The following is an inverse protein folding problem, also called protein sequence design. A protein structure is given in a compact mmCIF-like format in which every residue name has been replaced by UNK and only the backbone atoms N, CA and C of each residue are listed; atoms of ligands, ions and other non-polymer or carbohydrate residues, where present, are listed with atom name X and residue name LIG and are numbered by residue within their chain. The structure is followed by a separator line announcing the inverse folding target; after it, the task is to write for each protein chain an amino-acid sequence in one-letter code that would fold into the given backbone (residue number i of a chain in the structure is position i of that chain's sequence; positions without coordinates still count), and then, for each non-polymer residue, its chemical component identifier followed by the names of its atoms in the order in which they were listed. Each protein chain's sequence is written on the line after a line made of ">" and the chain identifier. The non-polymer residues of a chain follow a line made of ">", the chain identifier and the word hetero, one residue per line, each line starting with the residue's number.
data_IF_611698244800
#
_entry.id   IF_611698244800
#
_cell.length_a   1.000
_cell.length_b   1.000
_cell.length_c   1.000
_cell.angle_alpha   90.00
_cell.angle_beta   90.00
_cell.angle_gamma   90.00
#
_symmetry.space_group_name_H-M   'P 1'
#
loop_
_entity.id
_entity.type
_entity.pdbx_description
1 polymer ?
#
# COMPACT_ATOMS: atom_id res chain seq x y z
N UNK A 1 -4.63 -9.51 22.67
CA UNK A 1 -3.46 -8.23 22.09
C UNK A 1 -3.63 -7.37 23.67
N UNK A 2 -2.94 -6.87 23.15
CA UNK A 2 -2.24 -5.87 23.77
C UNK A 2 -2.88 -4.48 23.11
N UNK A 3 -3.65 -3.66 24.01
CA UNK A 3 -4.16 -2.39 23.38
C UNK A 3 -3.68 -1.19 23.77
N UNK A 4 -3.35 -0.20 23.45
CA UNK A 4 -2.73 1.20 24.01
C UNK A 4 -3.63 1.92 23.18
N UNK A 5 -4.77 2.48 24.71
CA UNK A 5 -5.06 4.15 24.33
C UNK A 5 -4.60 5.09 23.77
N UNK A 6 -4.97 5.93 22.28
CA UNK A 6 -4.34 7.14 22.11
C UNK A 6 -5.29 8.18 21.79
N UNK A 7 -5.03 9.36 22.14
CA UNK A 7 -5.77 10.65 21.86
C UNK A 7 -5.02 11.06 20.37
N UNK A 8 -6.10 11.33 19.40
CA UNK A 8 -5.55 11.85 18.27
C UNK A 8 -6.58 12.98 17.64
N UNK A 9 -6.12 14.45 17.74
CA UNK A 9 -7.04 14.91 17.13
C UNK A 9 -7.54 14.82 15.41
N UNK A 10 -9.14 14.80 15.17
CA UNK A 10 -9.33 14.57 13.87
C UNK A 10 -10.29 16.04 13.29
N UNK A 11 -9.87 16.65 12.33
CA UNK A 11 -10.86 17.36 11.98
C UNK A 11 -12.29 17.20 11.49
N UNK A 12 -13.10 17.92 12.28
CA UNK A 12 -14.61 17.79 12.44
C UNK A 12 -14.94 16.93 10.74
N UNK A 13 -14.87 17.16 9.73
CA UNK A 13 -15.53 16.56 8.87
C UNK A 13 -15.23 15.22 8.49
N UNK A 14 -13.68 14.63 8.64
CA UNK A 14 -13.14 13.60 8.53
C UNK A 14 -14.12 12.58 9.84
N UNK A 15 -13.79 13.30 11.01
CA UNK A 15 -14.70 12.50 11.55
C UNK A 15 -16.20 11.80 11.65
N UNK A 16 -17.18 13.40 10.40
CA UNK A 16 -18.29 12.99 10.16
C UNK A 16 -18.67 11.94 9.16
N UNK A 17 -17.17 12.01 7.91
CA UNK A 17 -17.40 10.65 7.28
C UNK A 17 -16.69 9.37 8.27
N UNK A 18 -16.27 9.01 8.88
CA UNK A 18 -15.92 7.96 9.68
C UNK A 18 -16.79 7.67 10.30
N UNK A 19 -17.91 8.30 11.34
CA UNK A 19 -18.78 8.17 12.22
C UNK A 19 -20.16 7.81 10.92
N UNK A 20 -20.01 8.31 9.42
CA UNK A 20 -21.23 7.52 8.75
C UNK A 20 -20.62 6.53 7.93
N UNK A 21 -19.46 6.06 7.49
CA UNK A 21 -19.27 4.53 7.21
C UNK A 21 -19.26 3.76 8.47
N UNK A 22 -18.86 3.87 9.36
CA UNK A 22 -19.15 2.68 10.84
C UNK A 22 -20.01 2.22 10.85
N UNK A 23 -21.45 3.47 11.12
CA UNK A 23 -22.58 3.48 11.17
C UNK A 23 -23.44 2.35 9.79
N UNK A 24 -22.75 2.68 8.81
CA UNK A 24 -22.80 2.28 7.21
C UNK A 24 -22.48 0.27 7.33
N UNK A 25 -21.28 -0.04 8.04
CA UNK A 25 -20.72 -1.38 7.91
C UNK A 25 -21.50 -1.94 9.20
N UNK A 26 -22.02 -0.79 10.19
CA UNK A 26 -22.51 -1.53 11.41
C UNK A 26 -21.28 -2.09 12.44
N UNK A 27 -20.40 -1.20 12.36
CA UNK A 27 -18.56 -1.41 12.89
C UNK A 27 -18.79 -0.21 13.85
N UNK A 28 -17.59 -0.30 14.90
CA UNK A 28 -17.18 0.40 15.78
C UNK A 28 -15.85 1.44 14.70
N UNK A 29 -16.31 2.86 15.65
CA UNK A 29 -15.08 3.85 14.75
C UNK A 29 -13.72 3.28 15.23
N UNK A 30 -13.34 2.98 16.20
CA UNK A 30 -12.17 2.45 16.77
C UNK A 30 -11.76 1.50 15.67
N UNK A 31 -12.61 0.24 15.16
CA UNK A 31 -12.37 -0.92 14.39
C UNK A 31 -12.14 -0.30 13.09
N UNK A 32 -12.87 0.83 12.55
CA UNK A 32 -12.74 1.12 11.50
C UNK A 32 -11.57 1.62 11.52
N UNK A 33 -10.86 2.54 12.20
CA UNK A 33 -9.42 3.17 12.19
C UNK A 33 -8.25 2.50 12.21
N UNK A 34 -8.24 1.28 13.19
CA UNK A 34 -7.50 0.46 13.47
C UNK A 34 -7.23 -0.50 11.73
N UNK A 35 -9.09 -1.09 10.96
CA UNK A 35 -8.19 -1.37 9.85
C UNK A 35 -7.43 -1.01 8.56
N UNK A 36 -7.99 0.38 8.88
CA UNK A 36 -7.32 1.41 7.98
C UNK A 36 -6.16 1.90 8.58
N UNK A 37 -5.50 2.15 9.35
CA UNK A 37 -4.21 2.15 9.51
C UNK A 37 -3.26 0.71 9.04
N UNK A 38 -4.44 -0.50 9.75
CA UNK A 38 -3.31 -1.71 9.20
C UNK A 38 -3.29 -1.65 7.60
N UNK A 39 -4.59 -1.51 6.53
CA UNK A 39 -4.31 -2.01 5.08
C UNK A 39 -3.20 -0.36 5.00
N UNK A 40 -2.96 0.77 5.18
CA UNK A 40 -2.21 1.88 4.93
C UNK A 40 -0.95 1.02 4.89
N UNK A 41 -0.77 0.52 6.36
CA UNK A 41 0.26 0.05 6.39
C UNK A 41 1.27 -1.52 5.79
N UNK A 42 -0.20 -1.81 5.45
CA UNK A 42 0.33 -2.88 4.31
C UNK A 42 0.33 -2.52 3.32
N UNK A 43 0.10 -1.83 2.62
CA UNK A 43 -0.15 -1.16 1.36
C UNK A 43 1.61 -0.28 1.27
N UNK A 44 2.23 -0.07 2.18
CA UNK A 44 3.20 1.05 2.27
C UNK A 44 4.34 -0.42 2.67
N UNK A 45 4.12 -1.19 2.86
CA UNK A 45 4.99 -2.79 2.99
C UNK A 45 5.08 -3.76 2.17
N UNK A 46 4.27 -3.48 1.15
CA UNK A 46 3.75 -4.65 0.10
C UNK A 46 4.65 -3.93 -1.14
N UNK A 47 4.65 -2.17 -1.23
CA UNK A 47 5.48 -1.40 -2.00
C UNK A 47 6.76 -1.69 -1.79
N UNK A 48 7.24 -1.29 -1.02
CA UNK A 48 8.53 -1.59 0.34
C UNK A 48 9.34 -3.53 -0.54
N UNK A 49 8.66 -3.94 -0.50
CA UNK A 49 8.88 -5.34 -0.80
C UNK A 49 9.26 -5.60 -2.38
N UNK A 50 8.14 -4.82 -2.78
CA UNK A 50 8.24 -4.58 -4.69
C UNK A 50 9.11 -4.24 -5.37
N UNK A 51 9.92 -3.35 -4.57
CA UNK A 51 10.63 -1.87 -4.85
C UNK A 51 12.07 -3.07 -4.61
N UNK A 52 11.83 -3.74 -3.44
CA UNK A 52 13.13 -4.41 -2.76
C UNK A 52 13.28 -5.87 -3.72
N UNK A 53 12.73 -6.53 -4.18
CA UNK A 53 12.29 -7.98 -4.87
C UNK A 53 13.19 -7.13 -6.39
N UNK A 54 12.52 -6.17 -6.91
CA UNK A 54 12.97 -5.35 -8.42
C UNK A 54 14.54 -4.99 -8.54
N UNK A 55 14.99 -3.93 -7.02
CA UNK A 55 16.20 -4.23 -6.88
C UNK A 55 17.27 -5.15 -7.09
N UNK A 56 16.57 -6.34 -6.13
CA UNK A 56 17.59 -7.55 -6.04
C UNK A 56 17.75 -7.98 -7.52
N UNK A 57 16.76 -8.00 -8.51
CA UNK A 57 16.52 -8.74 -9.50
C UNK A 57 17.62 -7.67 -11.06
N UNK A 58 17.19 -6.42 -10.87
CA UNK A 58 17.89 -5.38 -11.36
C UNK A 58 19.29 -6.00 -11.18
N UNK A 59 19.94 -5.95 -9.55
CA UNK A 59 21.12 -6.08 -9.46
C UNK A 59 21.58 -7.47 -9.83
N UNK A 60 20.63 -8.82 -9.96
CA UNK A 60 21.58 -9.90 -10.30
C UNK A 60 21.29 -9.70 -12.29
N UNK A 61 20.57 -9.35 -12.79
CA UNK A 61 20.04 -9.29 -14.23
C UNK A 61 21.27 -8.01 -14.69
N UNK A 62 21.97 -7.25 -13.88
CA UNK A 62 22.85 -6.20 -14.33
C UNK A 62 22.30 -5.08 -15.28
N UNK A 63 20.65 -5.12 -15.00
CA UNK A 63 19.89 -4.07 -15.67
C UNK A 63 20.40 -3.05 -15.31
N UNK A 64 20.53 -1.58 -16.47
CA UNK A 64 20.51 -0.26 -16.23
C UNK A 64 19.44 0.28 -16.35
N UNK A 65 19.30 1.54 -15.29
CA UNK A 65 17.85 2.18 -15.25
C UNK A 65 18.02 2.73 -16.69
N UNK A 66 18.71 2.82 -17.93
CA UNK A 66 18.26 3.05 -19.32
C UNK A 66 17.72 1.81 -19.58
N UNK A 67 18.19 1.04 -20.02
CA UNK A 67 17.56 -0.20 -20.06
C UNK A 67 15.65 -0.76 -20.19
N UNK A 68 15.89 0.06 -18.94
CA UNK A 68 14.29 -0.20 -18.32
C UNK A 68 13.17 -0.60 -18.97
N UNK A 69 12.81 1.29 -19.99
CA UNK A 69 11.73 1.81 -20.57
C UNK A 69 11.53 0.37 -22.00
N UNK A 70 12.78 0.21 -22.34
CA UNK A 70 13.11 -0.77 -23.38
C UNK A 70 12.61 -2.50 -23.11
N UNK A 71 13.01 -2.86 -22.04
CA UNK A 71 12.67 -4.13 -21.41
C UNK A 71 10.86 -4.01 -21.22
N UNK A 72 10.53 -3.32 -20.59
CA UNK A 72 8.98 -3.18 -20.57
C UNK A 72 7.81 -3.04 -21.73
N UNK A 73 8.64 -2.52 -22.81
CA UNK A 73 8.19 -2.12 -24.34
C UNK A 73 8.04 -3.22 -24.72
N UNK A 74 8.99 -4.28 -24.15
CA UNK A 74 9.52 -5.72 -25.02
C UNK A 74 7.86 -6.73 -24.92
N UNK A 75 8.25 -6.92 -23.02
CA UNK A 75 7.05 -7.32 -22.75
C UNK A 75 5.96 -7.06 -23.03
N UNK A 76 5.71 -5.84 -22.88
CA UNK A 76 3.75 -5.47 -23.70
C UNK A 76 3.57 -5.19 -24.90
N UNK A 77 4.86 -5.68 -25.89
CA UNK A 77 4.47 -5.84 -27.28
C UNK A 77 5.01 -7.57 -27.69
N UNK A 78 4.70 -8.32 -26.30
CA UNK A 78 4.48 -10.00 -26.49
C UNK A 78 5.97 -10.31 -26.52
N UNK A 79 7.29 -9.91 -26.70
CA UNK A 79 8.45 -10.42 -27.23
C UNK A 79 8.97 -11.16 -26.27
N UNK A 80 9.10 -10.68 -24.79
CA UNK A 80 9.06 -11.68 -23.70
C UNK A 80 8.32 -12.17 -23.47
N UNK A 81 8.00 -12.93 -22.69
CA UNK A 81 7.18 -13.39 -21.52
C UNK A 81 7.69 -13.12 -19.97
N UNK A 82 6.80 -12.03 -19.76
CA UNK A 82 7.12 -12.19 -18.10
C UNK A 82 6.11 -13.54 -17.32
#
# INVERSE_FOLDING_TARGET
>A
MQTQTINLSIPKPLLMMINKQAKAEARTKSGLIQEAVRSYLNRQSAWNDIFTYGQRQAKKLKIKASQVEQLVDEVRQGRINA
#
